data_IF_449502141073
#
_entry.id   IF_449502141073
#
_cell.length_a   1.000
_cell.length_b   1.000
_cell.length_c   1.000
_cell.angle_alpha   90.00
_cell.angle_beta   90.00
_cell.angle_gamma   90.00
#
_symmetry.space_group_name_H-M   'P 1'
#
loop_
_entity.id
_entity.type
_entity.pdbx_description
1 polymer ?
#
# COMPACT_ATOMS: atom_id res chain seq x y z
N UNK A 1 7.10 26.25 -17.31
CA UNK A 1 7.09 25.05 -17.21
C UNK A 1 6.82 24.15 -16.26
N UNK A 2 5.37 23.97 -15.89
CA UNK A 2 4.28 23.16 -15.44
C UNK A 2 4.86 21.82 -15.12
N UNK A 3 5.79 21.54 -14.01
CA UNK A 3 6.09 20.26 -13.61
C UNK A 3 4.39 19.21 -13.64
N UNK A 4 4.57 19.00 -15.16
CA UNK A 4 4.09 17.61 -15.05
C UNK A 4 4.57 16.68 -14.43
N UNK A 5 4.44 16.46 -13.14
CA UNK A 5 4.87 15.69 -12.26
C UNK A 5 3.82 14.38 -12.60
N UNK A 6 3.93 14.20 -13.73
CA UNK A 6 3.22 13.12 -14.69
C UNK A 6 3.45 11.53 -13.72
N UNK A 7 2.66 11.43 -13.18
CA UNK A 7 2.71 10.28 -12.12
C UNK A 7 2.91 8.88 -13.12
N UNK A 8 4.06 8.38 -13.20
CA UNK A 8 4.81 7.66 -14.36
C UNK A 8 5.31 6.11 -13.34
N UNK A 9 4.28 5.93 -12.33
CA UNK A 9 4.42 4.55 -11.74
C UNK A 9 3.16 4.13 -10.80
N UNK A 10 3.77 3.20 -10.58
CA UNK A 10 2.76 3.06 -9.10
C UNK A 10 2.79 3.54 -7.59
N UNK A 11 1.41 3.90 -7.15
CA UNK A 11 1.73 4.20 -5.75
C UNK A 11 0.88 3.35 -5.16
N UNK A 12 1.59 3.43 -3.48
CA UNK A 12 0.68 2.23 -2.96
C UNK A 12 -0.15 3.68 -1.40
N UNK A 13 -0.70 2.76 -0.79
CA UNK A 13 -1.25 3.46 0.00
C UNK A 13 -1.88 2.40 1.38
N UNK A 14 -2.42 2.94 2.63
CA UNK A 14 -2.87 2.40 3.65
C UNK A 14 -4.31 2.95 3.83
N UNK A 15 -5.49 1.83 4.02
CA UNK A 15 -6.81 2.61 4.19
C UNK A 15 -7.44 2.02 5.55
N UNK A 16 -6.93 2.60 6.84
CA UNK A 16 -7.36 1.68 8.12
C UNK A 16 -7.87 3.07 9.05
N UNK A 17 -9.10 2.33 10.06
CA UNK A 17 -9.75 2.72 10.70
C UNK A 17 -9.00 2.58 12.78
N UNK A 18 -7.63 2.04 12.36
CA UNK A 18 -7.11 1.04 13.58
C UNK A 18 -7.37 -0.53 13.72
N UNK A 19 -8.63 -0.53 13.40
CA UNK A 19 -8.78 -2.34 13.47
C UNK A 19 -8.84 -2.60 12.15
N UNK A 20 -9.62 -2.13 10.71
CA UNK A 20 -9.14 -2.73 9.86
C UNK A 20 -8.21 -2.23 8.77
N UNK A 21 -7.68 -3.06 7.87
CA UNK A 21 -6.70 -2.80 7.42
C UNK A 21 -6.60 -3.15 5.37
N UNK A 22 -6.71 -2.10 5.11
CA UNK A 22 -6.48 -2.61 2.91
C UNK A 22 -5.17 -1.96 2.87
N UNK A 23 -4.46 -2.31 2.00
CA UNK A 23 -3.50 -1.96 1.25
C UNK A 23 -4.03 -2.03 -0.13
N UNK A 24 -3.56 -0.49 -0.30
CA UNK A 24 -3.90 -0.08 -1.57
C UNK A 24 -2.92 0.42 -2.87
N UNK A 25 -2.78 -0.30 -4.54
CA UNK A 25 -2.01 -0.08 -5.43
C UNK A 25 -2.69 0.69 -6.36
N UNK A 26 -2.27 2.09 -6.63
CA UNK A 26 -2.67 2.87 -7.47
C UNK A 26 -1.58 2.60 -8.89
N UNK A 27 -2.15 2.69 -10.03
CA UNK A 27 -1.47 2.59 -11.04
C UNK A 27 -2.02 3.15 -12.17
N UNK A 28 -1.56 3.83 -13.00
CA UNK A 28 -1.99 4.08 -14.43
C UNK A 28 -2.26 2.64 -15.66
N UNK A 29 -3.04 3.13 -16.22
CA UNK A 29 -2.80 1.57 -17.02
C UNK A 29 -2.41 2.48 -18.38
N UNK A 30 -2.33 1.73 -20.21
CA UNK A 30 -2.15 1.74 -21.20
C UNK A 30 -2.32 2.54 -21.61
N UNK A 31 -3.56 3.48 -21.00
CA UNK A 31 -4.38 4.35 -21.52
C UNK A 31 -4.67 5.75 -20.46
N UNK A 32 -3.49 5.70 -19.99
CA UNK A 32 -3.26 6.64 -18.89
C UNK A 32 -4.69 7.24 -17.66
N UNK A 33 -5.45 5.77 -17.76
CA UNK A 33 -6.63 5.57 -16.61
C UNK A 33 -5.97 5.29 -15.62
N UNK A 34 -6.66 5.94 -14.19
CA UNK A 34 -6.27 5.60 -13.10
C UNK A 34 -6.79 3.92 -12.77
N UNK A 35 -6.11 3.06 -12.13
CA UNK A 35 -6.75 1.61 -11.92
C UNK A 35 -6.26 1.89 -9.92
N UNK A 36 -7.41 1.19 -9.61
CA UNK A 36 -6.91 0.79 -8.16
C UNK A 36 -7.25 -0.64 -7.58
N UNK A 37 -6.30 -0.81 -6.96
CA UNK A 37 -6.52 -2.12 -6.37
C UNK A 37 -6.18 -2.12 -4.68
N UNK A 38 -7.36 -3.32 -4.42
CA UNK A 38 -7.18 -3.03 -2.63
C UNK A 38 -6.66 -4.78 -2.37
N UNK A 39 -6.43 -4.66 -1.60
CA UNK A 39 -5.89 -6.07 -1.00
C UNK A 39 -7.33 -6.93 -0.17
N UNK A 40 -7.19 -8.15 0.48
CA UNK A 40 -7.83 -8.63 1.22
C UNK A 40 -7.76 -7.51 2.65
N UNK A 41 -9.36 -7.79 3.28
CA UNK A 41 -9.54 -6.86 4.58
C UNK A 41 -8.33 -8.15 5.20
N UNK A 42 -7.41 -7.19 6.33
CA UNK A 42 -7.14 -7.54 7.75
C UNK A 42 -7.76 -6.89 8.92
N UNK A 43 -8.09 -7.39 9.67
CA UNK A 43 -9.00 -7.27 10.87
C UNK A 43 -7.91 -7.43 12.27
N UNK A 44 -7.58 -6.48 12.83
CA UNK A 44 -6.91 -6.33 13.99
C UNK A 44 -7.73 -6.33 15.16
N UNK A 45 -7.99 -7.46 15.94
CA UNK A 45 -8.73 -7.06 17.27
C UNK A 45 -7.67 -7.60 18.28
N UNK A 46 -7.66 -6.06 19.02
CA UNK A 46 -6.73 -6.83 20.40
C UNK A 46 -7.51 -8.17 21.34
N UNK A 47 -6.53 -8.82 22.19
CA UNK A 47 -6.75 -10.06 22.20
C UNK A 47 -7.76 -10.91 21.88
N UNK A 48 -7.65 -10.76 20.13
CA UNK A 48 -8.03 -12.21 20.02
C UNK A 48 -7.30 -13.23 19.20
N UNK A 49 -7.33 -14.53 19.71
CA UNK A 49 -6.77 -15.45 19.14
C UNK A 49 -5.93 -15.61 18.24
N UNK A 50 -6.21 -14.84 17.25
CA UNK A 50 -5.15 -14.33 16.01
C UNK A 50 -4.79 -13.14 15.78
N UNK A 51 -4.55 -12.43 16.65
CA UNK A 51 -3.96 -10.95 16.77
C UNK A 51 -2.86 -11.19 16.25
N UNK A 52 -1.95 -11.70 16.70
CA UNK A 52 -0.46 -11.81 16.63
C UNK A 52 -0.23 -11.83 14.85
N UNK A 53 -1.02 -13.40 14.26
CA UNK A 53 -1.22 -13.31 13.13
C UNK A 53 -1.01 -12.28 12.19
N UNK A 54 -2.47 -11.97 12.52
CA UNK A 54 -2.81 -10.09 11.87
C UNK A 54 -1.55 -9.11 12.24
N UNK A 55 -1.09 -8.94 12.99
CA UNK A 55 -0.45 -7.50 13.33
C UNK A 55 1.36 -7.97 12.35
N UNK A 56 1.27 -9.31 12.35
CA UNK A 56 2.68 -9.86 11.99
C UNK A 56 2.33 -9.53 10.29
N UNK A 57 1.33 -9.79 9.80
CA UNK A 57 0.76 -9.56 8.37
C UNK A 57 0.53 -8.05 7.97
N UNK A 58 0.18 -7.19 9.04
CA UNK A 58 0.36 -6.00 8.77
C UNK A 58 1.70 -5.45 8.69
N UNK A 59 2.43 -5.47 9.87
CA UNK A 59 3.67 -4.89 9.61
C UNK A 59 4.69 -5.59 8.60
N UNK A 60 4.43 -6.99 8.07
CA UNK A 60 5.12 -7.24 6.97
C UNK A 60 4.74 -6.54 5.64
N UNK A 61 3.56 -6.33 5.48
CA UNK A 61 3.28 -5.15 4.31
C UNK A 61 3.81 -3.63 4.49
N UNK A 62 3.88 -3.48 5.65
CA UNK A 62 4.60 -2.08 6.24
C UNK A 62 5.96 -2.07 5.61
N UNK A 63 6.69 -3.15 5.78
CA UNK A 63 7.92 -3.65 5.59
C UNK A 63 8.19 -3.15 4.33
N UNK A 64 7.45 -4.24 3.32
CA UNK A 64 7.75 -4.77 1.75
C UNK A 64 7.50 -3.33 1.40
N UNK A 65 5.92 -2.23 1.92
CA UNK A 65 6.02 -1.03 1.01
C UNK A 65 7.30 -0.05 1.23
N UNK A 66 7.75 -0.21 2.39
CA UNK A 66 9.29 1.09 2.65
C UNK A 66 9.69 0.50 1.63
N UNK A 67 10.32 -0.74 1.91
CA UNK A 67 11.40 -1.33 0.95
C UNK A 67 11.19 -0.81 -0.82
N UNK A 68 9.98 -1.22 -1.28
CA UNK A 68 9.58 -0.53 -3.03
C UNK A 68 9.31 0.94 -2.18
N UNK A 69 9.63 2.18 -1.54
CA UNK A 69 9.62 3.20 -1.61
C UNK A 69 11.09 3.36 -1.84
N UNK A 70 11.72 2.94 -1.45
CA UNK A 70 13.50 3.20 -1.02
C UNK A 70 14.16 2.60 -1.91
N UNK A 71 13.49 1.79 -3.18
CA UNK A 71 13.54 1.01 -4.30
C UNK A 71 13.75 2.12 -5.58
N UNK A 72 12.44 3.15 -5.28
CA UNK A 72 12.05 3.81 -6.19
C UNK A 72 12.89 4.99 -6.14
N UNK A 73 13.01 5.60 -4.90
CA UNK A 73 14.49 6.90 -4.86
C UNK A 73 15.51 7.11 -5.17
N UNK A 74 16.22 5.21 -4.75
CA UNK A 74 17.45 4.78 -5.48
C UNK A 74 17.31 4.62 -7.20
N UNK A 75 16.43 5.00 -7.73
CA UNK A 75 16.56 4.81 -9.44
C UNK A 75 16.54 6.16 -10.01
N UNK A 76 16.67 6.96 -9.08
CA UNK A 76 16.58 8.66 -9.45
C UNK A 76 17.82 8.79 -9.16
#
# INVERSE_FOLDING_TARGET
MEEEDLFTGKTYGIVTDAEKWYFMECSLDDQNRLRFKLSKLVTVVYDSKNMVDNVDRVLGHIAWLLEEAQKADSAV
#
